data_IF_430644556956
#
_entry.id   IF_430644556956
#
_cell.length_a   1.000
_cell.length_b   1.000
_cell.length_c   1.000
_cell.angle_alpha   90.00
_cell.angle_beta   90.00
_cell.angle_gamma   90.00
#
_symmetry.space_group_name_H-M   'P 1'
#
loop_
_entity.id
_entity.type
_entity.pdbx_description
1 polymer ?
#
# COMPACT_ATOMS: atom_id res chain seq x y z
N UNK A 1 17.65 13.25 -30.57
CA UNK A 1 16.77 13.00 -30.04
C UNK A 1 16.62 13.05 -28.75
N UNK A 2 15.84 14.00 -28.05
CA UNK A 2 15.95 13.95 -26.27
C UNK A 2 15.47 12.73 -25.70
N UNK A 3 15.54 12.21 -25.32
CA UNK A 3 14.51 10.55 -25.01
C UNK A 3 13.93 11.67 -24.02
N UNK A 4 12.30 11.25 -23.74
CA UNK A 4 11.89 11.80 -22.83
C UNK A 4 12.44 11.21 -21.42
N UNK A 5 12.07 11.96 -20.29
CA UNK A 5 12.67 11.75 -19.16
C UNK A 5 11.28 11.18 -18.63
N UNK A 6 11.58 9.82 -18.86
CA UNK A 6 10.21 8.91 -18.03
C UNK A 6 10.25 9.24 -16.46
N UNK A 7 9.98 10.01 -16.30
CA UNK A 7 9.60 10.09 -14.69
C UNK A 7 9.33 8.61 -14.00
N UNK A 8 9.98 8.12 -12.96
CA UNK A 8 9.60 6.71 -12.45
C UNK A 8 7.90 6.80 -11.79
N UNK A 9 7.00 5.75 -12.03
CA UNK A 9 5.71 6.45 -11.74
C UNK A 9 5.55 4.88 -10.24
N UNK A 10 5.55 5.25 -9.27
CA UNK A 10 4.85 4.57 -8.07
C UNK A 10 3.39 4.10 -7.84
N UNK A 11 2.41 2.80 -7.39
CA UNK A 11 1.78 2.95 -7.90
C UNK A 11 1.31 1.90 -6.30
N UNK A 12 0.62 2.93 -5.62
CA UNK A 12 0.24 2.30 -3.90
C UNK A 12 -1.57 1.52 -4.62
N UNK A 13 -1.38 0.06 -4.19
CA UNK A 13 -3.03 -0.69 -4.71
C UNK A 13 -3.05 -1.80 -3.57
N UNK A 14 -4.08 -1.06 -3.02
CA UNK A 14 -4.72 -1.47 -1.86
C UNK A 14 -6.17 -1.52 -1.39
N UNK A 15 -6.72 -1.63 -0.16
CA UNK A 15 -8.40 -1.19 -0.34
C UNK A 15 -8.27 0.26 0.93
N UNK A 16 -9.11 0.37 1.72
CA UNK A 16 -9.62 2.12 2.30
C UNK A 16 -8.35 2.28 2.85
N UNK A 17 -6.93 1.62 3.55
CA UNK A 17 -6.07 1.77 3.97
C UNK A 17 -5.53 2.65 2.75
N UNK A 18 -4.99 1.91 1.77
CA UNK A 18 -4.52 2.86 0.75
C UNK A 18 -5.18 3.98 0.48
N UNK A 19 -6.97 3.83 -0.10
CA UNK A 19 -7.84 4.94 -0.37
C UNK A 19 -7.23 5.97 0.47
N UNK A 20 -7.23 5.75 1.69
CA UNK A 20 -6.97 7.19 2.84
C UNK A 20 -5.66 7.60 3.01
N UNK A 21 -4.99 6.87 1.86
CA UNK A 21 -3.49 7.22 1.92
C UNK A 21 -2.52 8.20 1.70
N UNK A 22 -3.21 9.60 1.13
CA UNK A 22 -3.40 10.94 0.61
C UNK A 22 -4.09 11.94 1.27
N UNK A 23 -4.68 11.42 2.70
CA UNK A 23 -5.19 11.89 3.68
C UNK A 23 -4.65 12.90 4.56
N UNK A 24 -4.36 14.04 5.26
CA UNK A 24 -3.64 14.80 6.03
C UNK A 24 -2.62 13.72 7.21
N UNK A 25 -1.18 13.71 7.28
CA UNK A 25 -0.78 12.45 7.71
C UNK A 25 -0.85 11.03 7.04
N UNK A 26 -1.14 10.66 6.21
CA UNK A 26 -1.08 9.71 5.72
C UNK A 26 0.45 9.29 4.95
N UNK A 27 0.73 8.03 4.70
CA UNK A 27 1.43 7.23 4.25
C UNK A 27 1.84 7.69 2.71
N UNK A 28 1.00 7.90 2.26
CA UNK A 28 1.10 7.83 0.64
C UNK A 28 1.17 9.12 0.16
N UNK A 29 0.64 10.73 0.79
CA UNK A 29 0.93 12.06 0.93
C UNK A 29 2.06 12.12 1.53
N UNK A 30 2.67 11.52 2.56
CA UNK A 30 4.09 11.47 3.12
C UNK A 30 5.29 10.80 2.04
N UNK A 31 4.86 9.69 0.81
CA UNK A 31 6.02 9.11 0.23
C UNK A 31 6.14 10.33 -1.01
N UNK A 32 5.17 10.07 -1.53
CA UNK A 32 5.09 11.97 -2.56
C UNK A 32 5.53 12.83 -2.15
N UNK A 33 5.59 13.36 -1.26
CA UNK A 33 6.94 14.07 -0.59
C UNK A 33 8.19 14.04 -0.58
N UNK A 34 8.18 12.41 -0.05
CA UNK A 34 9.48 11.91 -0.10
C UNK A 34 10.48 12.05 -1.35
N UNK A 35 9.67 11.79 -2.39
CA UNK A 35 10.04 11.37 -3.70
C UNK A 35 9.17 12.88 -4.74
N UNK A 36 9.64 13.87 -4.42
CA UNK A 36 9.09 15.03 -4.64
C UNK A 36 10.33 15.27 -5.65
N UNK A 37 9.76 15.93 -7.01
CA UNK A 37 10.17 16.55 -8.12
C UNK A 37 11.67 14.90 -8.53
N UNK A 38 10.94 13.67 -8.08
CA UNK A 38 12.25 12.52 -8.66
C UNK A 38 10.49 11.47 -9.33
N UNK A 39 9.77 11.41 -8.36
CA UNK A 39 8.82 10.21 -8.81
C UNK A 39 7.44 10.73 -8.60
N UNK A 40 6.27 10.10 -9.39
CA UNK A 40 5.20 10.29 -8.98
C UNK A 40 4.52 9.18 -8.44
N UNK A 41 3.74 9.69 -7.43
CA UNK A 41 2.96 8.47 -6.40
C UNK A 41 1.19 8.38 -6.64
N UNK A 42 0.63 7.27 -7.74
CA UNK A 42 -0.36 6.99 -8.03
C UNK A 42 -1.09 6.22 -7.22
N UNK A 43 -2.30 7.05 -6.39
CA UNK A 43 -2.77 5.59 -5.50
C UNK A 43 -4.02 5.25 -6.43
N UNK A 44 -4.35 4.08 -6.27
CA UNK A 44 -5.14 3.27 -6.41
C UNK A 44 -5.83 2.03 -5.10
N UNK A 45 -6.31 3.00 -4.47
CA UNK A 45 -6.96 2.32 -3.38
C UNK A 45 -8.62 2.43 -3.92
N UNK A 46 -9.45 1.03 -2.87
CA UNK A 46 -10.92 0.67 -3.28
C UNK A 46 -11.10 0.70 -1.93
N UNK A 47 -11.90 1.37 -1.34
CA UNK A 47 -12.89 1.27 -0.16
C UNK A 47 -13.71 -0.03 0.05
N UNK A 48 -13.15 -0.90 1.18
CA UNK A 48 -13.85 -1.91 1.20
C UNK A 48 -14.02 -3.28 0.32
N UNK A 49 -12.49 -3.25 -0.47
CA UNK A 49 -12.73 -4.38 -1.55
C UNK A 49 -11.71 -5.26 -0.51
N UNK A 50 -11.95 -6.22 -1.25
CA UNK A 50 -11.28 -7.81 -0.84
C UNK A 50 -9.78 -8.39 -2.05
N UNK A 51 -9.43 -9.16 -2.04
CA UNK A 51 -8.78 -9.69 -3.11
C UNK A 51 -9.47 -10.49 -4.41
N UNK A 52 -10.30 -10.82 -4.37
CA UNK A 52 -11.29 -11.42 -4.94
C UNK A 52 -12.21 -10.26 -5.95
N UNK A 53 -12.74 -9.15 -5.44
CA UNK A 53 -13.07 -8.25 -6.33
C UNK A 53 -12.11 -7.69 -7.12
N UNK A 54 -10.90 -7.16 -6.54
CA UNK A 54 -10.00 -6.50 -7.39
C UNK A 54 -9.36 -7.36 -8.65
N UNK A 55 -9.43 -8.48 -8.77
CA UNK A 55 -8.76 -9.48 -9.92
C UNK A 55 -9.97 -8.99 -11.27
N UNK A 56 -11.22 -8.32 -11.00
CA UNK A 56 -11.41 -7.78 -12.46
C UNK A 56 -10.64 -6.60 -12.51
N UNK A 57 -10.58 -5.99 -12.07
CA UNK A 57 -9.57 -4.86 -12.13
C UNK A 57 -8.91 -4.63 -12.87
N UNK A 58 -7.85 -5.73 -12.55
CA UNK A 58 -6.66 -6.13 -13.16
C UNK A 58 -5.81 -5.99 -14.51
N UNK A 59 -6.37 -6.67 -15.02
CA UNK A 59 -6.14 -6.40 -17.01
C UNK A 59 -6.54 -4.52 -17.01
N UNK A 60 -7.11 -3.80 -16.66
CA UNK A 60 -7.26 -2.78 -16.85
C UNK A 60 -6.68 -1.32 -15.99
N UNK A 61 -5.69 -2.33 -14.92
CA UNK A 61 -4.82 -0.92 -13.96
C UNK A 61 -3.17 -1.81 -14.70
N UNK A 62 -3.17 -3.31 -14.52
CA UNK A 62 -1.59 -4.02 -14.87
C UNK A 62 -2.33 -4.71 -16.30
N UNK A 63 -2.57 -4.09 -17.09
CA UNK A 63 -2.31 -4.77 -18.99
C UNK A 63 -1.34 -5.33 -19.34
N UNK A 64 -1.60 -6.22 -19.91
CA UNK A 64 0.15 -7.09 -20.68
C UNK A 64 1.03 -6.29 -21.15
N UNK A 65 2.31 -6.17 -21.13
CA UNK A 65 3.10 -5.16 -21.77
C UNK A 65 2.39 -4.12 -22.06
N UNK A 66 2.45 -3.46 -20.30
CA UNK A 66 1.54 -1.78 -20.40
C UNK A 66 2.87 -0.84 -21.12
N UNK A 67 2.50 0.01 -21.88
CA UNK A 67 3.51 0.99 -22.32
C UNK A 67 4.19 1.66 -21.17
N UNK A 68 3.56 1.94 -20.70
CA UNK A 68 4.21 2.80 -19.47
C UNK A 68 3.68 2.36 -17.86
N UNK A 69 4.53 1.45 -17.52
CA UNK A 69 3.96 0.47 -16.17
C UNK A 69 4.97 1.24 -15.13
N UNK A 70 4.15 0.53 -14.05
CA UNK A 70 4.78 1.28 -12.97
C UNK A 70 6.05 0.72 -12.71
N UNK A 71 7.30 1.93 -12.28
CA UNK A 71 8.37 1.31 -11.53
C UNK A 71 8.54 0.78 -10.53
N UNK A 72 7.51 0.85 -9.30
CA UNK A 72 6.96 0.73 -8.17
C UNK A 72 5.87 0.09 -8.12
N UNK A 73 5.22 -1.23 -7.41
CA UNK A 73 3.85 -1.26 -7.02
C UNK A 73 3.50 -1.96 -5.30
N UNK A 74 2.72 -1.45 -4.70
CA UNK A 74 2.57 -1.94 -3.41
C UNK A 74 1.37 -2.95 -3.48
N UNK A 75 1.22 -4.20 -2.92
CA UNK A 75 -0.11 -4.56 -2.69
C UNK A 75 -0.58 -4.63 -1.49
N UNK A 76 -1.28 -3.70 -1.19
CA UNK A 76 -1.89 -3.53 0.63
C UNK A 76 -3.32 -4.34 0.58
N UNK A 77 -3.61 -5.53 0.58
CA UNK A 77 -4.90 -6.29 0.80
C UNK A 77 -5.01 -7.16 2.01
N UNK A 78 -6.24 -7.80 2.24
CA UNK A 78 -6.19 -8.99 3.72
C UNK A 78 -7.21 -8.35 4.36
N UNK A 79 -7.16 -7.27 4.91
CA UNK A 79 -7.97 -6.12 6.06
C UNK A 79 -9.00 -6.79 6.02
N UNK A 80 -9.82 -6.53 4.84
CA UNK A 80 -11.39 -6.85 4.47
C UNK A 80 -11.25 -8.53 4.23
N UNK A 81 -10.63 -9.02 3.38
CA UNK A 81 -10.55 -10.54 3.57
C UNK A 81 -10.49 -11.36 4.70
N UNK A 82 -10.03 -10.82 5.76
CA UNK A 82 -10.26 -11.48 7.02
C UNK A 82 -11.51 -11.09 7.61
N UNK A 83 -12.93 -10.56 7.46
CA UNK A 83 -13.69 -10.84 7.67
C UNK A 83 -14.47 -11.95 8.16
N UNK A 84 -15.19 -12.54 9.56
CA UNK A 84 -15.87 -13.74 10.01
C UNK A 84 -16.99 -13.46 9.19
N UNK A 85 -17.20 -14.92 8.56
CA UNK A 85 -18.60 -15.68 8.62
C UNK A 85 -19.73 -15.47 9.55
N UNK A 86 -20.81 -14.90 8.88
CA UNK A 86 -21.58 -14.63 10.01
C UNK A 86 -21.89 -13.23 10.72
N UNK A 87 -20.96 -12.74 10.25
CA UNK A 87 -20.76 -11.12 11.49
C UNK A 87 -21.31 -10.41 10.10
N UNK A 88 -20.89 -8.78 10.46
CA UNK A 88 -21.73 -7.50 9.55
C UNK A 88 -20.87 -7.67 8.52
N UNK A 89 -19.47 -7.81 8.49
CA UNK A 89 -18.85 -7.54 6.96
C UNK A 89 -18.48 -8.67 6.54
N UNK A 90 -19.02 -10.08 6.90
CA UNK A 90 -18.40 -11.32 5.74
C UNK A 90 -19.14 -11.20 4.21
N UNK A 91 -19.85 -10.03 3.84
CA UNK A 91 -19.68 -9.85 2.06
C UNK A 91 -18.30 -9.56 1.53
N UNK A 92 -16.92 -9.23 2.53
CA UNK A 92 -15.89 -9.18 2.77
C UNK A 92 -15.08 -10.12 2.62
N UNK A 93 -15.99 -11.37 3.10
CA UNK A 93 -14.72 -12.59 3.65
C UNK A 93 -14.14 -12.90 2.07
N UNK A 94 -13.19 -13.49 2.27
CA UNK A 94 -12.69 -14.44 1.03
C UNK A 94 -11.58 -15.57 1.95
N UNK A 95 -12.07 -16.67 1.48
CA UNK A 95 -11.28 -17.79 2.29
C UNK A 95 -9.46 -17.81 2.10
N UNK A 96 -9.07 -18.20 3.47
CA UNK A 96 -7.67 -18.17 3.24
C UNK A 96 -6.84 -18.34 2.20
N UNK A 97 -7.23 -19.64 2.00
CA UNK A 97 -6.42 -20.55 0.62
C UNK A 97 -6.24 -19.88 -0.97
N UNK A 98 -8.13 -19.33 -0.84
CA UNK A 98 -8.65 -18.30 -2.17
C UNK A 98 -8.09 -16.74 -2.16
N UNK A 99 -7.43 -16.33 -0.83
CA UNK A 99 -7.03 -14.94 -0.59
C UNK A 99 -5.42 -15.17 -1.17
N UNK A 100 -4.29 -16.13 -0.66
CA UNK A 100 -3.23 -16.24 -1.08
C UNK A 100 -3.04 -16.85 -2.35
N UNK A 101 -4.39 -17.17 -3.37
CA UNK A 101 -4.05 -17.64 -4.06
C UNK A 101 -4.29 -16.36 -5.40
N UNK A 102 -5.31 -15.85 -5.11
CA UNK A 102 -5.59 -14.42 -5.48
C UNK A 102 -4.25 -13.16 -5.29
N UNK A 103 -3.79 -12.95 -4.74
CA UNK A 103 -2.69 -12.47 -4.41
C UNK A 103 -1.54 -12.96 -5.05
N UNK A 104 -1.17 -14.55 -5.22
CA UNK A 104 -0.34 -15.06 -6.41
C UNK A 104 -0.79 -14.36 -7.97
N UNK A 105 -2.02 -14.51 -7.85
CA UNK A 105 -2.09 -13.88 -9.60
C UNK A 105 -2.18 -12.02 -9.52
N UNK A 106 -2.96 -11.68 -8.57
CA UNK A 106 -2.29 -9.97 -8.31
C UNK A 106 -0.40 -10.00 -8.89
N UNK A 107 0.48 -10.60 -8.08
CA UNK A 107 1.53 -10.91 -8.77
C UNK A 107 2.15 -10.92 -9.97
N UNK A 108 1.44 -11.89 -10.46
CA UNK A 108 1.45 -12.61 -11.60
C UNK A 108 1.24 -11.70 -12.72
N UNK A 109 0.08 -10.82 -12.56
CA UNK A 109 -0.49 -9.84 -13.55
C UNK A 109 0.61 -8.71 -13.20
N UNK A 110 0.90 -8.53 -12.07
CA UNK A 110 2.19 -6.89 -12.23
C UNK A 110 3.38 -7.42 -13.02
N UNK A 111 3.80 -8.70 -12.91
CA UNK A 111 5.23 -9.11 -13.74
C UNK A 111 4.93 -9.23 -14.75
N UNK A 112 3.53 -9.70 -15.42
CA UNK A 112 2.84 -9.62 -16.87
C UNK A 112 3.29 -8.31 -17.54
N UNK A 113 2.92 -7.13 -16.51
CA UNK A 113 3.04 -5.80 -17.11
C UNK A 113 4.30 -5.51 -17.31
N UNK A 114 5.44 -5.54 -16.08
CA UNK A 114 6.50 -5.36 -16.71
C UNK A 114 7.12 -6.32 -15.48
N UNK A 115 8.14 -7.69 -16.29
CA UNK A 115 9.13 -8.38 -15.29
C UNK A 115 10.13 -7.32 -14.28
N UNK A 116 10.69 -6.33 -14.93
CA UNK A 116 11.14 -5.30 -14.01
C UNK A 116 10.70 -4.18 -12.58
N UNK A 117 9.23 -4.31 -12.77
CA UNK A 117 8.31 -4.08 -11.70
C UNK A 117 9.04 -4.36 -10.17
N UNK A 118 9.66 -2.99 -9.16
CA UNK A 118 9.39 -4.15 -7.85
C UNK A 118 8.13 -3.63 -7.41
N UNK A 119 7.79 -5.25 -6.78
CA UNK A 119 6.73 -5.46 -6.76
C UNK A 119 6.70 -5.87 -4.64
N UNK A 120 6.17 -4.66 -3.84
CA UNK A 120 5.98 -5.12 -2.33
C UNK A 120 4.62 -5.47 -1.78
N UNK A 121 5.06 -6.54 -1.10
CA UNK A 121 3.21 -7.09 -0.55
C UNK A 121 3.64 -6.59 1.29
N UNK A 122 2.69 -5.81 1.30
CA UNK A 122 1.97 -5.41 2.73
C UNK A 122 1.38 -6.12 3.75
N UNK A 123 1.56 -6.68 4.55
CA UNK A 123 0.53 -7.27 5.22
C UNK A 123 -0.83 -6.42 5.65
N UNK A 124 -1.91 -7.20 6.14
CA UNK A 124 -2.96 -6.45 7.06
C UNK A 124 -2.37 -5.75 8.34
N UNK A 125 -2.62 -4.87 8.64
CA UNK A 125 -2.29 -4.33 9.89
C UNK A 125 -3.10 -5.26 10.74
N UNK A 126 -2.50 -5.44 12.08
CA UNK A 126 -3.38 -5.31 13.15
C UNK A 126 -4.58 -5.15 13.56
N UNK A 127 -5.51 -5.39 14.18
CA UNK A 127 -7.20 -5.50 14.73
C UNK A 127 -7.45 -4.72 15.70
N UNK A 128 -7.89 -3.55 16.22
CA UNK A 128 -8.21 -3.45 17.65
C UNK A 128 -9.29 -3.87 17.75
N UNK A 129 -10.08 -5.22 18.29
CA UNK A 129 -11.46 -5.35 18.59
C UNK A 129 -12.27 -4.71 19.02
N UNK A 130 -11.37 -4.14 20.52
CA UNK A 130 -12.16 -3.33 21.57
C UNK A 130 -12.72 -1.67 20.36
N UNK A 131 -11.39 -1.39 19.49
CA UNK A 131 -11.70 -0.16 19.36
C UNK A 131 -12.68 -0.06 17.74
N UNK A 132 -13.01 -1.78 17.28
CA UNK A 132 -13.92 -1.96 16.24
C UNK A 132 -15.12 -1.69 16.23
N UNK A 133 -15.25 -2.25 18.17
CA UNK A 133 -16.70 -2.23 18.62
C UNK A 133 -16.88 -1.06 19.26
N UNK A 134 -16.32 0.05 19.70
CA UNK A 134 -16.43 1.64 20.13
C UNK A 134 -16.70 2.07 18.94
N UNK A 135 -16.28 1.79 17.47
CA UNK A 135 -16.76 2.75 16.49
C UNK A 135 -17.91 1.79 15.80
N UNK A 136 -18.27 1.00 16.11
CA UNK A 136 -19.64 -0.08 15.58
C UNK A 136 -20.51 0.85 16.40
N UNK A 137 -20.35 0.96 17.60
CA UNK A 137 -21.10 1.50 18.44
C UNK A 137 -21.68 2.99 18.35
N UNK A 138 -20.74 3.62 17.87
CA UNK A 138 -20.75 5.32 17.60
C UNK A 138 -21.58 5.19 15.86
N UNK A 139 -21.50 4.39 15.33
CA UNK A 139 -22.25 4.75 14.07
C UNK A 139 -23.33 3.76 14.15
N UNK A 140 -24.03 2.83 15.17
CA UNK A 140 -25.03 1.98 14.75
C UNK A 140 -25.99 2.34 16.20
N UNK A 141 -25.35 2.61 17.14
CA UNK A 141 -26.09 2.61 18.49
C UNK A 141 -26.33 1.02 18.67
N UNK A 142 -27.21 0.93 19.44
CA UNK A 142 -28.08 -0.56 19.76
C UNK A 142 -27.94 -1.71 18.63
N UNK A 143 -28.58 -1.05 17.60
CA UNK A 143 -28.10 -2.02 16.85
C UNK A 143 -26.56 -2.59 16.13
N UNK A 144 -25.59 -2.20 17.05
CA UNK A 144 -24.29 -2.62 16.61
C UNK A 144 -24.16 -4.02 17.04
N UNK A 145 -23.89 -4.80 15.93
CA UNK A 145 -23.69 -6.72 16.47
C UNK A 145 -22.32 -6.55 17.57
N UNK A 146 -22.29 -7.17 18.64
CA UNK A 146 -21.70 -7.33 19.83
C UNK A 146 -20.56 -8.23 19.72
N UNK A 147 -20.46 -8.92 18.75
CA UNK A 147 -19.85 -10.05 17.99
C UNK A 147 -18.54 -9.48 17.14
N UNK A 148 -17.26 -9.08 17.14
CA UNK A 148 -16.16 -8.56 16.25
C UNK A 148 -16.43 -8.82 15.54
N UNK A 149 -16.20 -8.24 13.99
CA UNK A 149 -16.66 -8.57 12.27
C UNK A 149 -15.03 -8.87 11.76
N UNK A 150 -14.07 -8.44 12.52
CA UNK A 150 -12.68 -9.31 12.24
C UNK A 150 -11.92 -9.50 13.58
N UNK A 151 -11.26 -10.13 13.76
CA UNK A 151 -10.14 -10.63 15.38
C UNK A 151 -8.79 -10.34 14.50
N UNK A 152 -8.28 -10.02 15.84
CA UNK A 152 -6.25 -9.87 15.20
C UNK A 152 -5.86 -11.29 15.04
N UNK A 153 -6.12 -12.44 15.90
CA UNK A 153 -6.15 -13.39 15.53
C UNK A 153 -6.65 -13.81 13.97
N UNK A 154 -7.78 -13.70 13.91
CA UNK A 154 -7.59 -14.37 12.45
C UNK A 154 -6.81 -13.41 11.10
N UNK A 155 -7.02 -12.02 11.63
CA UNK A 155 -5.86 -10.88 10.64
C UNK A 155 -5.01 -11.67 10.00
N UNK A 156 -3.81 -12.14 11.49
CA UNK A 156 -2.51 -12.49 11.75
C UNK A 156 -2.44 -14.20 10.92
N UNK A 157 -3.18 -14.37 10.36
CA UNK A 157 -3.50 -16.18 9.36
C UNK A 157 -3.45 -15.38 7.96
N UNK A 158 -3.33 -14.10 8.01
CA UNK A 158 -3.87 -13.69 6.58
C UNK A 158 -2.63 -12.99 6.58
N UNK A 159 -2.29 -12.44 7.59
CA UNK A 159 -0.68 -11.29 7.65
C UNK A 159 0.36 -12.79 7.18
N UNK A 160 -0.04 -14.12 7.63
CA UNK A 160 1.13 -14.65 7.64
C UNK A 160 1.21 -15.52 5.75
N UNK A 161 0.29 -15.73 5.42
CA UNK A 161 -0.10 -16.05 4.07
C UNK A 161 0.64 -15.34 3.21
N UNK A 162 0.12 -14.03 3.56
CA UNK A 162 1.03 -12.39 2.69
C UNK A 162 2.42 -12.73 2.61
N UNK A 163 3.05 -12.93 3.88
CA UNK A 163 4.42 -13.49 4.33
C UNK A 163 4.84 -14.58 3.33
N UNK A 164 4.01 -15.66 3.31
CA UNK A 164 4.41 -16.95 2.59
C UNK A 164 4.59 -16.95 1.31
N UNK A 165 3.62 -16.05 1.27
CA UNK A 165 3.27 -15.64 -0.59
C UNK A 165 4.54 -14.97 -1.34
N UNK A 166 5.02 -14.37 -0.35
CA UNK A 166 6.22 -13.43 -0.54
C UNK A 166 7.28 -13.94 -0.92
N UNK A 167 7.71 -15.05 0.46
CA UNK A 167 9.05 -15.62 0.39
C UNK A 167 8.76 -16.44 -1.26
N UNK A 168 7.61 -17.56 -1.19
CA UNK A 168 7.52 -18.36 -2.68
C UNK A 168 7.92 -17.50 -3.79
N UNK A 169 7.79 -16.58 -3.88
CA UNK A 169 7.67 -15.79 -5.18
C UNK A 169 8.91 -14.67 -5.27
N UNK A 170 9.77 -14.70 -4.13
CA UNK A 170 11.00 -14.22 -4.08
C UNK A 170 10.69 -12.31 -3.89
N UNK A 171 9.26 -12.05 -3.60
CA UNK A 171 9.25 -10.64 -3.55
C UNK A 171 9.22 -9.90 -2.15
N UNK A 172 10.16 -8.82 -1.92
CA UNK A 172 10.11 -7.76 -0.59
C UNK A 172 8.63 -7.96 -0.10
N UNK A 173 8.80 -7.58 1.20
CA UNK A 173 7.28 -7.27 2.13
C UNK A 173 7.65 -7.16 3.02
N UNK A 174 6.26 -6.07 3.80
CA UNK A 174 6.78 -5.27 4.79
C UNK A 174 5.53 -6.20 6.21
N UNK A 175 6.03 -6.85 7.25
CA UNK A 175 5.05 -7.28 8.00
C UNK A 175 4.78 -6.59 9.18
N UNK A 176 3.68 -5.44 8.73
CA UNK A 176 3.09 -4.61 9.44
C UNK A 176 2.13 -5.05 10.68
N UNK A 177 1.65 -6.20 10.50
CA UNK A 177 0.83 -6.92 11.25
C UNK A 177 1.95 -7.28 12.77
N UNK A 178 2.64 -7.68 12.64
CA UNK A 178 3.65 -8.20 13.48
C UNK A 178 4.54 -6.96 14.10
N UNK A 179 4.77 -5.76 12.92
CA UNK A 179 6.13 -4.40 13.48
C UNK A 179 5.01 -3.54 14.65
N UNK A 180 3.88 -3.49 14.15
CA UNK A 180 3.18 -2.11 14.61
C UNK A 180 2.71 -3.13 16.20
N UNK A 181 2.57 -4.27 16.16
CA UNK A 181 2.46 -5.30 17.64
C UNK A 181 3.72 -5.09 18.74
N UNK A 182 4.81 -4.47 18.12
CA UNK A 182 5.45 -4.70 19.13
C UNK A 182 5.91 -3.25 19.54
N UNK A 183 4.99 -2.26 19.79
CA UNK A 183 4.83 -1.26 20.57
C UNK A 183 4.07 -1.36 21.24
N UNK A 184 3.93 -1.00 22.79
CA UNK A 184 2.98 -1.20 23.86
C UNK A 184 1.71 0.06 23.54
N UNK A 185 0.56 -0.45 23.43
CA UNK A 185 -0.43 0.59 23.02
C UNK A 185 -0.80 0.44 21.84
N UNK A 186 -0.08 0.00 20.91
CA UNK A 186 -0.38 0.09 19.46
C UNK A 186 -1.69 0.33 18.80
N UNK A 187 -2.73 -0.14 19.39
CA UNK A 187 -4.08 -0.21 19.26
C UNK A 187 -4.63 1.40 18.92
N UNK A 188 -4.59 1.60 20.34
CA UNK A 188 -4.88 3.42 19.64
C UNK A 188 -4.25 3.98 19.21
N UNK A 189 -2.23 4.01 19.41
CA UNK A 189 -1.64 4.77 18.83
C UNK A 189 -1.50 4.66 17.43
N UNK A 190 -1.81 3.28 16.49
CA UNK A 190 -1.68 3.09 15.44
C UNK A 190 -3.14 3.15 14.48
N UNK A 191 -4.06 2.79 15.31
CA UNK A 191 -5.38 2.40 15.09
C UNK A 191 -6.84 3.46 15.15
N UNK A 192 -6.98 4.38 14.23
CA UNK A 192 -7.73 5.64 14.55
C UNK A 192 -9.66 4.88 14.91
N UNK A 193 -9.65 3.69 14.60
CA UNK A 193 -11.37 3.19 14.77
C UNK A 193 -10.92 1.92 14.98
N UNK A 194 -9.86 1.01 14.93
CA UNK A 194 -9.85 -0.66 15.40
C UNK A 194 -8.92 -1.04 14.15
N UNK A 195 -9.00 -0.29 12.97
CA UNK A 195 -8.74 -0.39 11.58
C UNK A 195 -7.84 0.16 11.16
N UNK A 196 -8.29 1.67 10.66
CA UNK A 196 -7.79 2.13 9.77
C UNK A 196 -6.49 3.12 10.59
N UNK A 197 -5.70 3.34 9.61
CA UNK A 197 -4.26 4.27 10.69
C UNK A 197 -4.26 5.67 11.02
N UNK A 198 -4.11 5.64 12.27
CA UNK A 198 -3.64 7.24 12.93
C UNK A 198 -2.59 7.74 11.94
N UNK A 199 -2.22 9.10 11.83
CA UNK A 199 -0.95 9.72 11.64
C UNK A 199 0.33 8.51 12.23
N UNK A 200 0.27 7.99 13.58
CA UNK A 200 1.58 7.22 13.47
C UNK A 200 1.36 5.84 12.82
N UNK A 201 0.47 5.62 12.87
CA UNK A 201 0.26 4.42 12.09
C UNK A 201 0.71 4.34 10.51
N UNK A 202 0.08 5.47 9.74
CA UNK A 202 0.63 6.43 8.80
C UNK A 202 2.43 6.06 8.74
N UNK A 203 2.92 6.59 9.37
CA UNK A 203 4.37 7.08 9.64
C UNK A 203 4.95 5.72 9.64
N UNK A 204 4.36 4.18 10.26
CA UNK A 204 5.44 3.08 10.41
C UNK A 204 4.94 2.97 8.97
N UNK A 205 4.00 2.71 8.04
CA UNK A 205 3.82 2.32 6.59
C UNK A 205 4.24 2.52 5.30
N UNK A 206 4.72 4.11 6.30
CA UNK A 206 5.76 5.21 4.77
C UNK A 206 7.06 4.85 5.26
N UNK A 207 7.92 4.77 6.42
CA UNK A 207 9.12 4.63 6.77
C UNK A 207 9.24 2.81 6.64
N UNK A 208 8.74 1.86 6.75
CA UNK A 208 8.96 0.34 5.37
C UNK A 208 9.05 0.69 4.35
N UNK A 209 7.87 1.45 4.07
CA UNK A 209 7.85 1.32 2.24
C UNK A 209 9.15 1.81 1.51
N UNK A 210 9.32 3.13 2.16
CA UNK A 210 10.85 3.85 2.13
C UNK A 210 12.01 2.89 1.90
N UNK A 211 12.04 2.27 3.46
CA UNK A 211 13.20 2.07 3.56
C UNK A 211 13.25 0.05 2.70
N UNK A 212 11.97 -0.10 2.25
CA UNK A 212 11.83 -1.41 0.83
C UNK A 212 12.88 -1.28 -0.39
N UNK A 213 12.23 0.01 -0.38
CA UNK A 213 12.45 0.75 -1.95
C UNK A 213 13.75 1.03 -2.28
N UNK A 214 14.36 1.72 -1.00
CA UNK A 214 15.74 2.14 -1.18
C UNK A 214 16.36 0.75 -1.11
N UNK A 215 15.98 -0.54 -0.40
CA UNK A 215 16.09 -1.72 -0.56
C UNK A 215 17.04 -2.47 -2.75
N UNK A 216 15.61 -2.00 -2.77
CA UNK A 216 14.83 -2.47 -4.15
C UNK A 216 15.57 -1.70 -5.15
N UNK A 217 16.53 -0.53 -4.67
CA UNK A 217 17.33 0.50 -5.80
C UNK A 217 16.29 1.40 -6.06
N UNK A 218 15.48 1.74 -5.42
CA UNK A 218 14.66 3.20 -5.99
C UNK A 218 15.02 3.91 -4.48
N UNK A 219 16.60 4.58 -3.93
CA UNK A 219 16.20 5.37 -2.90
C UNK A 219 16.26 6.39 -2.98
N UNK A 220 15.59 7.40 -2.87
CA UNK A 220 14.75 8.82 -2.71
C UNK A 220 15.76 9.40 -3.30
N UNK A 221 17.39 9.42 -2.11
CA UNK A 221 18.23 10.21 -2.23
C UNK A 221 19.51 9.78 -3.70
N UNK A 222 19.36 8.47 -4.27
CA UNK A 222 19.85 8.29 -5.04
C UNK A 222 19.24 8.77 -6.53
N UNK A 223 17.90 9.44 -6.46
CA UNK A 223 17.12 10.13 -7.58
C UNK A 223 17.91 10.67 -8.38
N UNK A 224 17.81 11.12 -9.54
CA UNK A 224 18.20 12.54 -9.94
C UNK A 224 16.99 13.30 -10.04
N UNK A 225 16.75 14.49 -10.20
CA UNK A 225 15.69 15.50 -9.96
C UNK A 225 15.19 15.25 -11.35
N UNK A 226 13.68 15.26 -11.76
CA UNK A 226 13.51 15.60 -12.89
C UNK A 226 13.92 16.99 -13.97
N UNK A 227 14.14 17.96 -13.43
CA UNK A 227 15.23 19.35 -13.36
C UNK A 227 16.26 19.57 -13.03
N UNK A 228 16.99 20.57 -13.68
CA UNK A 228 18.11 21.75 -12.46
C UNK A 228 17.70 22.24 -11.53
N UNK A 229 17.94 21.97 -10.50
CA UNK A 229 17.71 22.55 -9.16
C UNK A 229 18.03 23.95 -9.03
N UNK A 230 17.29 25.11 -8.51
CA UNK A 230 17.65 26.41 -8.93
C UNK A 230 18.83 27.01 -8.49
N UNK A 231 19.81 26.45 -7.93
CA UNK A 231 20.97 26.99 -7.47
C UNK A 231 22.00 26.52 -8.83
N UNK A 232 21.42 25.67 -10.20
CA UNK A 232 22.26 25.07 -11.14
C UNK A 232 21.76 26.04 -12.09
N UNK A 233 21.07 26.93 -11.83
CA UNK A 233 20.67 27.69 -13.00
C UNK A 233 21.13 29.05 -13.19
N UNK A 234 21.80 29.49 -13.89
CA UNK A 234 22.37 30.66 -14.35
C UNK A 234 21.54 31.63 -14.38
N UNK A 235 21.33 32.93 -13.91
CA UNK A 235 20.20 33.78 -13.59
C UNK A 235 20.19 34.61 -15.08
N UNK A 236 21.66 34.95 -15.34
CA UNK A 236 21.91 35.56 -16.68
C UNK A 236 21.56 34.68 -18.28
N UNK A 237 21.60 33.19 -18.27
CA UNK A 237 21.33 32.51 -19.36
C UNK A 237 20.85 31.19 -18.63
N UNK A 238 19.49 31.23 -18.53
CA UNK A 238 18.54 29.85 -17.07
C UNK A 238 18.53 29.04 -18.10
N UNK A 239 18.34 28.81 -19.86
CA UNK A 239 18.21 28.35 -20.77
C UNK A 239 19.19 26.67 -20.98
N UNK A 240 20.79 27.89 -20.46
CA UNK A 240 21.49 26.75 -20.55
C UNK A 240 21.63 25.56 -19.74
N UNK A 241 20.89 25.76 -18.42
CA UNK A 241 20.40 24.67 -17.30
C UNK A 241 19.37 23.44 -18.01
N UNK A 242 18.48 23.53 -18.68
CA UNK A 242 17.39 22.94 -19.64
C UNK A 242 18.18 22.49 -20.84
N UNK A 243 18.93 22.66 -21.52
CA UNK A 243 19.48 22.05 -22.50
C UNK A 243 20.57 21.05 -22.46
N UNK A 244 21.26 21.05 -21.21
CA UNK A 244 22.11 19.27 -20.81
C UNK A 244 21.31 18.31 -20.57
N UNK A 245 20.16 17.84 -21.34
CA UNK A 245 20.00 16.35 -20.86
C UNK A 245 19.22 16.12 -22.48
#
# INVERSE_FOLDING_TARGET
>A
MVLPMNRPHFLLFGDSITEKSFGPGGWGAALANTYSGKADVLVRGYGGYNTRWVLFLLNRLFPPNCRTPPDAATIFFGANDAAILGRTSERQHVPVDEYKANLHKIVKQMKNCSPTMLVVVITPPPVDEHGRKEYARSLYGEKAMELPERTNEITGIYAKQCIELAREVHLPYVDLWSLMQETEGWQKKFLSDGLHLTEAGNSVVHQEVVRVFREGGLGADDMQHDFPLHIDIDSHMPEKAFHKK
#
